data_IF_125609448837
#
_entry.id   IF_125609448837
#
_cell.length_a   1.000
_cell.length_b   1.000
_cell.length_c   1.000
_cell.angle_alpha   90.00
_cell.angle_beta   90.00
_cell.angle_gamma   90.00
#
_symmetry.space_group_name_H-M   'P 1'
#
loop_
_entity.id
_entity.type
_entity.pdbx_description
1 polymer ?
#
# COMPACT_ATOMS: atom_id res chain seq x y z
N UNK A 1 -2.23 10.92 23.37
CA UNK A 1 -2.09 11.85 23.02
C UNK A 1 -0.39 12.24 23.15
N UNK A 2 -0.11 12.23 22.21
CA UNK A 2 1.61 13.05 22.11
C UNK A 2 1.53 13.86 22.60
N UNK A 3 2.31 15.01 23.43
CA UNK A 3 2.55 16.16 23.67
C UNK A 3 2.97 17.29 22.48
N UNK A 4 1.99 18.17 22.86
CA UNK A 4 1.74 19.43 21.62
C UNK A 4 2.88 20.08 21.95
N UNK A 5 4.43 19.85 22.84
CA UNK A 5 5.62 20.28 22.44
C UNK A 5 6.45 19.67 21.84
N UNK A 6 6.15 18.63 20.99
CA UNK A 6 7.18 17.65 20.41
C UNK A 6 7.57 18.52 18.52
N UNK A 7 6.46 18.78 18.42
CA UNK A 7 6.74 19.56 17.06
C UNK A 7 7.97 20.75 16.82
N UNK A 8 8.29 21.56 17.59
CA UNK A 8 9.25 22.52 17.85
C UNK A 8 10.66 21.78 17.93
N UNK A 9 11.02 21.03 18.47
CA UNK A 9 11.82 20.36 18.03
C UNK A 9 12.29 19.79 16.48
N UNK A 10 11.10 18.97 16.43
CA UNK A 10 11.31 17.94 14.96
C UNK A 10 11.56 18.71 13.98
N UNK A 11 10.93 20.57 14.04
CA UNK A 11 10.71 21.19 12.90
C UNK A 11 11.95 22.17 13.27
N UNK A 12 12.86 22.25 14.15
CA UNK A 12 13.54 23.27 14.11
C UNK A 12 14.88 23.92 12.94
N UNK A 13 15.12 22.91 11.93
CA UNK A 13 16.08 22.85 11.06
C UNK A 13 14.83 23.77 10.13
N UNK A 14 14.18 22.99 9.55
CA UNK A 14 13.50 23.35 8.78
C UNK A 14 12.91 25.04 8.58
N UNK A 15 12.08 25.01 9.85
CA UNK A 15 11.88 26.32 10.17
C UNK A 15 12.77 27.29 10.46
N UNK A 16 14.17 27.19 10.75
CA UNK A 16 15.44 28.11 10.49
C UNK A 16 15.85 28.38 9.56
N UNK A 17 15.56 27.55 8.87
CA UNK A 17 16.06 27.66 7.13
C UNK A 17 15.19 28.35 6.48
N UNK A 18 13.70 27.86 6.42
CA UNK A 18 12.73 28.67 5.74
C UNK A 18 12.71 30.14 6.01
N UNK A 19 12.75 30.47 7.38
CA UNK A 19 13.11 32.06 7.88
C UNK A 19 14.30 32.65 7.36
N UNK A 20 15.86 32.11 7.06
CA UNK A 20 16.78 32.60 6.03
C UNK A 20 16.47 33.00 4.88
N UNK A 21 15.67 31.43 4.31
CA UNK A 21 15.27 31.81 2.86
C UNK A 21 14.56 33.21 2.48
N UNK A 22 12.99 33.04 3.38
CA UNK A 22 12.09 34.11 3.66
C UNK A 22 13.26 35.58 3.54
N UNK A 23 13.47 35.61 4.09
CA UNK A 23 14.27 36.56 4.40
C UNK A 23 15.08 37.35 3.30
N UNK A 24 15.77 36.25 2.63
CA UNK A 24 16.58 36.63 1.54
C UNK A 24 15.78 36.18 0.15
N UNK A 25 14.67 36.20 0.32
CA UNK A 25 13.55 36.48 -1.19
C UNK A 25 13.29 37.60 -1.05
N UNK A 26 12.91 38.38 0.28
CA UNK A 26 12.04 39.83 0.66
C UNK A 26 13.28 40.52 0.53
N UNK A 27 14.38 40.35 0.55
CA UNK A 27 15.54 41.59 0.45
C UNK A 27 15.59 41.18 -1.32
N UNK A 28 15.80 40.39 -2.12
CA UNK A 28 16.09 40.56 -3.28
C UNK A 28 14.94 40.58 -4.34
N UNK A 29 13.80 40.66 -3.68
CA UNK A 29 12.59 41.20 -3.81
C UNK A 29 12.19 42.77 -4.03
N UNK A 30 12.69 43.25 -2.83
CA UNK A 30 12.75 44.39 -1.98
C UNK A 30 12.39 45.76 -3.24
N UNK A 31 13.78 45.45 -4.01
CA UNK A 31 13.68 46.97 -4.95
C UNK A 31 12.75 46.48 -6.20
N UNK A 32 12.59 45.61 -6.88
CA UNK A 32 11.59 45.10 -7.89
C UNK A 32 10.01 45.14 -8.10
N UNK A 33 9.89 44.47 -6.47
CA UNK A 33 8.61 43.71 -6.51
C UNK A 33 8.22 45.11 -5.57
N UNK A 34 8.45 45.78 -4.63
CA UNK A 34 8.12 46.37 -3.94
C UNK A 34 8.00 47.94 -3.68
N UNK A 35 9.07 48.45 -4.47
CA UNK A 35 9.22 49.64 -4.71
C UNK A 35 8.60 50.04 -5.74
N UNK A 36 8.76 49.68 -7.41
CA UNK A 36 8.24 50.03 -8.55
C UNK A 36 7.02 49.57 -8.80
N UNK A 37 6.05 49.08 -8.29
CA UNK A 37 4.36 47.92 -8.45
C UNK A 37 3.64 48.66 -7.12
N UNK A 38 2.04 48.58 -7.87
CA UNK A 38 1.47 48.75 -7.01
C UNK A 38 0.66 47.69 -7.84
N UNK A 39 -0.41 47.06 -6.77
CA UNK A 39 -0.99 46.74 -5.13
C UNK A 39 0.50 46.31 -4.56
N UNK A 40 0.97 46.84 -3.70
CA UNK A 40 1.93 46.13 -2.85
C UNK A 40 1.60 44.93 -2.08
N UNK A 41 0.80 44.84 -1.52
CA UNK A 41 -0.15 44.33 -0.98
C UNK A 41 0.05 42.65 -1.24
N UNK A 42 -0.48 42.81 -2.74
CA UNK A 42 -1.14 41.92 -3.73
C UNK A 42 0.30 40.57 -3.88
N UNK A 43 1.75 41.72 -4.24
CA UNK A 43 3.26 41.02 -4.07
C UNK A 43 3.37 40.23 -2.94
N UNK A 44 3.12 41.62 -2.13
CA UNK A 44 3.68 40.57 -0.29
C UNK A 44 3.01 39.47 -0.23
N UNK A 45 1.50 39.08 -0.55
CA UNK A 45 0.62 38.05 0.12
C UNK A 45 1.48 36.99 -1.10
N UNK A 46 1.76 37.54 -2.21
CA UNK A 46 2.42 36.27 -3.21
C UNK A 46 3.21 35.89 -2.98
N UNK A 47 4.60 36.67 -2.08
CA UNK A 47 6.15 36.70 -1.35
C UNK A 47 5.41 35.35 -0.02
N UNK A 48 5.05 35.71 0.93
CA UNK A 48 4.39 34.73 1.73
C UNK A 48 3.73 33.51 1.60
N UNK A 49 2.84 33.39 0.76
CA UNK A 49 2.94 32.54 0.14
C UNK A 49 4.21 31.15 -0.32
N UNK A 50 4.44 31.77 -1.46
CA UNK A 50 5.95 31.39 -1.99
C UNK A 50 6.73 30.85 -0.55
N UNK A 51 7.08 31.74 0.00
CA UNK A 51 8.17 31.33 1.29
C UNK A 51 7.67 30.57 2.40
N UNK A 52 6.41 30.41 2.25
CA UNK A 52 5.78 29.42 3.21
C UNK A 52 5.52 27.60 2.71
N UNK A 53 5.31 27.81 1.70
CA UNK A 53 5.51 26.90 0.15
C UNK A 53 7.01 25.90 0.35
N UNK A 54 8.02 27.08 0.70
CA UNK A 54 9.30 26.67 0.60
C UNK A 54 9.10 25.97 2.15
N UNK A 55 9.25 26.58 3.13
CA UNK A 55 9.20 26.00 4.17
C UNK A 55 8.44 25.01 4.24
N UNK A 56 7.44 24.51 3.92
CA UNK A 56 6.74 23.19 4.07
C UNK A 56 7.86 22.02 3.05
N UNK A 57 8.19 22.79 1.58
CA UNK A 57 8.91 21.67 1.41
C UNK A 57 10.41 21.76 1.99
N UNK A 58 11.13 22.16 2.78
CA UNK A 58 12.23 21.95 3.52
C UNK A 58 11.82 21.18 5.06
N UNK A 59 10.62 21.07 5.10
CA UNK A 59 10.02 20.07 6.52
C UNK A 59 10.56 18.50 5.79
N UNK A 60 10.07 18.31 4.24
CA UNK A 60 10.56 16.63 3.85
C UNK A 60 11.65 16.79 3.12
N UNK A 61 12.14 18.27 2.76
CA UNK A 61 13.90 17.84 2.49
C UNK A 61 14.43 17.25 3.61
N UNK A 62 14.08 17.68 4.69
CA UNK A 62 15.00 17.69 6.10
C UNK A 62 14.82 16.33 6.97
N UNK A 63 13.59 15.61 6.91
CA UNK A 63 13.38 14.85 7.09
C UNK A 63 12.94 13.60 6.51
N UNK A 64 14.03 13.27 5.50
CA UNK A 64 13.90 11.68 4.09
C UNK A 64 13.89 10.61 4.64
N UNK A 65 14.82 10.43 5.92
CA UNK A 65 14.56 9.45 6.52
C UNK A 65 13.11 8.91 7.67
N UNK A 66 12.29 9.98 7.61
CA UNK A 66 11.50 9.82 8.19
C UNK A 66 10.23 10.50 7.56
N UNK A 67 9.70 10.24 6.35
CA UNK A 67 9.39 10.69 5.21
C UNK A 67 7.58 10.78 5.79
N UNK A 68 6.96 9.63 6.41
CA UNK A 68 5.79 9.35 6.62
C UNK A 68 4.95 10.13 7.46
N UNK A 69 6.37 10.64 8.64
CA UNK A 69 5.70 11.83 9.96
C UNK A 69 6.14 13.25 9.29
N UNK A 70 7.02 13.32 8.41
CA UNK A 70 6.56 15.01 7.89
C UNK A 70 5.42 14.67 6.60
N UNK A 71 4.88 13.83 5.85
CA UNK A 71 3.78 14.02 5.55
C UNK A 71 2.63 14.12 6.58
N UNK A 72 2.91 13.68 7.34
CA UNK A 72 1.34 13.85 8.34
C UNK A 72 1.15 15.01 9.22
N UNK A 73 2.49 15.45 9.35
CA UNK A 73 2.34 16.87 10.50
C UNK A 73 2.35 17.60 9.04
N UNK A 74 3.08 17.81 7.86
CA UNK A 74 2.92 18.97 6.45
C UNK A 74 1.56 19.18 6.24
N UNK A 75 0.67 17.91 5.95
CA UNK A 75 -0.62 17.66 5.66
C UNK A 75 -1.68 18.10 6.79
N UNK A 76 -1.82 18.46 7.80
CA UNK A 76 -1.82 19.14 8.74
C UNK A 76 -1.61 20.66 9.36
N UNK A 77 -0.91 20.99 8.95
CA UNK A 77 0.08 22.40 9.12
C UNK A 77 -0.62 23.18 7.69
N UNK A 78 -0.01 22.40 6.21
CA UNK A 78 0.41 23.38 5.37
C UNK A 78 -0.31 24.54 5.29
N UNK A 79 -1.53 24.11 4.82
CA UNK A 79 -2.75 25.03 4.18
C UNK A 79 -3.31 25.81 5.27
N UNK A 80 -3.68 26.24 6.87
CA UNK A 80 -3.33 26.98 7.48
C UNK A 80 -2.18 28.10 7.63
N UNK A 81 -1.00 27.25 7.47
CA UNK A 81 0.19 28.19 7.36
C UNK A 81 0.51 28.92 6.37
N UNK A 82 0.31 28.30 5.22
CA UNK A 82 0.39 29.00 4.05
C UNK A 82 -1.16 30.87 3.64
N UNK A 83 -1.97 30.09 3.65
CA UNK A 83 -2.82 31.14 4.15
C UNK A 83 -2.88 31.97 4.94
N UNK A 84 -2.47 31.74 5.98
CA UNK A 84 -2.29 32.82 7.58
C UNK A 84 -0.93 33.50 7.26
N UNK A 85 -0.30 33.24 6.56
CA UNK A 85 1.39 34.16 6.33
C UNK A 85 1.19 34.58 4.98
N UNK A 86 0.26 34.26 4.02
CA UNK A 86 0.03 35.08 2.93
C UNK A 86 -0.88 36.54 3.20
N UNK A 87 -1.53 36.08 4.38
CA UNK A 87 -2.69 37.34 4.76
C UNK A 87 -1.90 38.21 5.75
N UNK A 88 -1.54 37.66 6.55
CA UNK A 88 -0.57 38.34 7.49
C UNK A 88 0.61 39.22 6.59
N UNK A 89 1.61 38.29 5.27
CA UNK A 89 2.11 39.30 4.58
C UNK A 89 1.73 40.32 4.36
N UNK A 90 0.14 40.41 3.42
CA UNK A 90 -0.29 41.14 3.01
C UNK A 90 -0.75 42.39 3.53
N UNK A 91 -1.51 42.34 4.93
CA UNK A 91 -1.70 42.90 6.20
C UNK A 91 -0.35 43.99 6.51
N UNK A 92 0.54 43.06 6.70
CA UNK A 92 1.68 43.73 7.28
C UNK A 92 2.36 44.91 5.95
N UNK A 93 2.61 44.60 4.85
CA UNK A 93 2.69 45.33 3.78
C UNK A 93 1.62 46.94 3.46
N UNK A 94 0.45 46.53 4.10
CA UNK A 94 -0.58 47.58 3.77
C UNK A 94 -0.53 48.47 4.96
N UNK A 95 -0.06 48.34 6.13
CA UNK A 95 0.13 49.13 7.15
C UNK A 95 1.67 49.54 7.35
N UNK A 96 3.19 48.68 6.98
CA UNK A 96 3.68 49.29 6.58
C UNK A 96 4.44 50.38 5.76
N UNK A 97 3.94 49.94 4.56
CA UNK A 97 4.40 50.61 3.22
C UNK A 97 3.27 52.05 3.13
N UNK A 98 3.61 53.15 3.55
CA UNK A 98 2.33 53.82 3.58
C UNK A 98 2.75 54.30 1.88
N UNK A 99 1.10 54.47 1.02
CA UNK A 99 0.55 54.96 0.15
C UNK A 99 1.30 55.84 -0.46
N UNK A 100 2.39 56.95 0.03
CA UNK A 100 2.72 58.06 -0.56
C UNK A 100 3.87 58.06 -1.36
N UNK A 101 4.15 57.33 -2.33
CA UNK A 101 5.03 57.05 -3.00
C UNK A 101 4.19 56.35 -4.68
N UNK A 102 2.97 57.50 -4.55
CA UNK A 102 2.74 57.12 -6.47
C UNK A 102 3.92 57.20 -7.29
N UNK A 103 3.88 56.53 -8.43
CA UNK A 103 4.69 57.02 -9.44
C UNK A 103 3.68 57.45 -10.19
N UNK A 104 4.15 58.73 -10.98
CA UNK A 104 4.03 59.60 -11.62
C UNK A 104 3.33 59.15 -12.96
N UNK A 105 2.41 59.63 -13.41
CA UNK A 105 1.57 58.85 -14.59
C UNK A 105 2.11 58.60 -15.72
N UNK A 106 3.38 57.99 -16.66
CA UNK A 106 3.80 58.05 -17.27
C UNK A 106 4.16 56.94 -18.02
N UNK A 107 3.05 56.38 -19.22
CA UNK A 107 3.06 55.68 -19.77
C UNK A 107 2.33 54.21 -19.70
N UNK A 108 0.68 54.86 -19.83
CA UNK A 108 -0.57 53.94 -19.42
C UNK A 108 -0.31 53.01 -21.10
N UNK A 109 -0.18 53.62 -21.87
CA UNK A 109 -0.15 52.52 -23.16
C UNK A 109 1.03 51.32 -23.19
N UNK A 110 2.11 51.42 -23.23
CA UNK A 110 3.12 50.26 -22.98
C UNK A 110 2.88 49.64 -22.19
N UNK A 111 2.69 49.93 -20.80
CA UNK A 111 2.77 49.26 -19.86
C UNK A 111 1.33 47.86 -19.98
N UNK A 112 0.27 48.23 -20.83
CA UNK A 112 -0.37 47.23 -21.31
C UNK A 112 -0.10 46.08 -22.36
N UNK A 113 1.03 46.55 -23.44
CA UNK A 113 1.05 45.49 -23.39
C UNK A 113 1.96 44.51 -22.97
N UNK A 114 2.97 44.50 -22.65
CA UNK A 114 3.62 44.11 -21.96
C UNK A 114 2.96 43.12 -20.46
N UNK A 115 2.30 44.05 -20.05
CA UNK A 115 1.24 42.77 -18.66
C UNK A 115 0.19 42.21 -19.85
N UNK A 116 -0.43 42.71 -20.64
CA UNK A 116 -1.06 41.51 -21.63
C UNK A 116 -0.31 39.94 -22.21
N UNK A 117 0.82 40.32 -22.53
CA UNK A 117 1.78 39.56 -22.91
C UNK A 117 2.02 38.14 -21.81
N UNK A 118 2.31 38.93 -20.58
CA UNK A 118 2.78 37.91 -19.22
C UNK A 118 1.54 37.40 -18.71
N UNK A 119 0.63 37.80 -18.84
CA UNK A 119 -0.38 37.54 -18.84
C UNK A 119 -1.17 36.16 -19.43
N UNK A 120 -1.10 36.39 -20.52
CA UNK A 120 -1.14 35.05 -21.73
C UNK A 120 0.05 34.10 -21.36
N UNK A 121 1.40 34.44 -20.62
CA UNK A 121 2.07 33.49 -20.35
C UNK A 121 2.11 32.93 -19.43
N UNK A 122 1.23 33.49 -18.34
CA UNK A 122 1.26 32.72 -17.04
C UNK A 122 0.16 31.80 -17.23
N UNK A 123 -0.87 32.07 -18.07
CA UNK A 123 -2.19 31.53 -17.98
C UNK A 123 -1.75 30.52 -19.09
N UNK A 124 -0.68 30.21 -19.84
CA UNK A 124 -0.01 29.08 -20.45
C UNK A 124 0.64 28.09 -19.43
N UNK A 125 1.35 28.58 -18.76
CA UNK A 125 2.37 28.33 -17.78
C UNK A 125 1.54 27.37 -16.77
N UNK A 126 0.38 27.98 -15.82
CA UNK A 126 -0.68 27.74 -15.16
C UNK A 126 -1.41 26.46 -16.02
N UNK A 127 -1.77 26.77 -17.13
CA UNK A 127 -2.53 25.07 -17.71
C UNK A 127 -1.27 24.20 -17.98
N UNK A 128 0.24 24.31 -17.96
CA UNK A 128 0.82 23.44 -18.41
C UNK A 128 0.88 22.89 -17.09
N UNK A 129 0.75 23.26 -16.15
CA UNK A 129 1.38 22.90 -14.72
C UNK A 129 -0.22 21.80 -14.23
N UNK A 130 -1.19 22.40 -14.39
CA UNK A 130 -2.16 22.03 -13.84
C UNK A 130 -2.74 20.54 -14.63
N UNK A 131 -2.33 20.68 -16.05
CA UNK A 131 -2.33 19.43 -16.40
C UNK A 131 -1.30 18.48 -16.43
N UNK A 132 0.15 18.60 -16.10
CA UNK A 132 1.31 17.76 -15.31
C UNK A 132 0.79 17.07 -14.02
N UNK A 133 0.12 17.95 -13.15
CA UNK A 133 -0.03 17.84 -11.78
C UNK A 133 -1.23 17.17 -11.74
N UNK A 134 -2.40 17.03 -12.82
CA UNK A 134 -3.61 15.74 -12.57
C UNK A 134 -3.04 14.84 -13.61
N UNK A 135 -2.50 14.75 -14.77
CA UNK A 135 -1.71 13.28 -14.97
C UNK A 135 -0.49 12.61 -14.05
N UNK A 136 0.15 13.27 -13.73
CA UNK A 136 1.11 12.84 -12.29
C UNK A 136 0.16 12.31 -11.74
N UNK A 137 -0.95 13.08 -10.85
CA UNK A 137 -1.92 12.34 -10.01
C UNK A 137 -2.56 11.04 -10.31
N UNK A 138 -2.63 11.12 -11.63
CA UNK A 138 -3.66 10.30 -12.16
C UNK A 138 -2.75 8.79 -12.31
N UNK A 139 -1.54 8.89 -12.50
CA UNK A 139 -0.49 7.59 -12.68
C UNK A 139 -0.29 7.49 -11.80
N UNK A 140 -0.01 7.57 -10.55
CA UNK A 140 0.80 7.38 -9.65
C UNK A 140 -0.48 7.32 -8.67
N UNK A 141 -1.81 7.38 -8.55
CA UNK A 141 -2.95 6.52 -8.70
C UNK A 141 -2.85 5.24 -9.21
N UNK A 142 -2.51 4.75 -10.17
CA UNK A 142 -2.94 4.08 -10.82
C UNK A 142 -1.73 3.30 -10.28
N UNK A 143 -0.23 3.39 -9.77
CA UNK A 143 0.94 2.78 -9.51
C UNK A 143 0.32 2.16 -7.95
N UNK A 144 -0.27 3.11 -7.13
CA UNK A 144 -0.48 2.90 -6.06
C UNK A 144 -1.71 1.86 -5.33
N UNK A 145 -2.45 2.07 -6.30
CA UNK A 145 -3.16 0.41 -6.67
C UNK A 145 -2.77 -0.52 -6.61
N UNK A 146 -1.81 -0.68 -8.28
CA UNK A 146 -1.28 -1.79 -8.63
C UNK A 146 -0.37 -2.08 -7.57
N UNK A 147 -0.02 -1.83 -6.68
CA UNK A 147 1.17 -1.98 -5.68
C UNK A 147 0.62 -2.78 -4.72
N UNK A 148 -0.73 -1.60 -4.06
CA UNK A 148 -1.38 -2.27 -3.33
C UNK A 148 -2.15 -3.53 -3.55
N UNK A 149 -2.37 -4.10 -4.79
CA UNK A 149 -3.15 -5.08 -5.30
C UNK A 149 -1.95 -6.56 -5.07
N UNK A 150 -0.21 -6.10 -5.36
CA UNK A 150 0.13 -6.84 -5.70
C UNK A 150 0.83 -7.69 -4.56
N UNK A 151 0.79 -6.55 -3.32
CA UNK A 151 1.36 -6.79 -2.17
C UNK A 151 0.10 -7.65 -1.37
N UNK A 152 -1.20 -7.42 -1.00
CA UNK A 152 -2.42 -8.24 -1.11
C UNK A 152 -2.18 -9.46 -1.59
N UNK A 153 -2.03 -9.16 -3.28
CA UNK A 153 -2.21 -10.92 -3.75
C UNK A 153 -0.74 -12.14 -2.90
N UNK A 154 -0.09 -11.17 -3.40
CA UNK A 154 1.14 -11.86 -2.29
C UNK A 154 1.37 -12.10 -0.94
N UNK A 155 1.14 -11.49 -0.03
CA UNK A 155 0.64 -12.20 1.16
C UNK A 155 -0.58 -12.96 1.32
N UNK A 156 -1.79 -13.02 0.82
CA UNK A 156 -2.41 -13.71 0.96
C UNK A 156 -2.38 -14.91 -0.03
N UNK A 157 -1.24 -15.37 -1.02
CA UNK A 157 -0.78 -16.23 -1.79
C UNK A 157 -0.26 -16.89 -0.22
N UNK A 158 0.64 -16.62 0.08
CA UNK A 158 2.23 -17.04 1.33
C UNK A 158 1.67 -17.57 2.50
N UNK A 159 0.04 -16.83 2.29
CA UNK A 159 -0.85 -17.17 4.11
C UNK A 159 -1.22 -19.01 3.66
N UNK A 160 -1.65 -18.85 2.34
CA UNK A 160 -2.62 -19.95 2.04
C UNK A 160 -1.70 -21.07 1.73
N UNK A 161 -0.25 -21.11 0.90
CA UNK A 161 0.45 -21.89 1.04
C UNK A 161 1.20 -22.04 2.44
N UNK A 162 1.19 -21.27 3.21
CA UNK A 162 1.65 -21.63 4.52
C UNK A 162 0.95 -22.39 5.41
N UNK A 163 -0.67 -22.44 5.39
CA UNK A 163 -1.50 -23.01 6.01
C UNK A 163 -1.45 -24.55 5.24
N UNK A 164 -1.52 -24.33 4.39
CA UNK A 164 -1.47 -25.86 3.26
C UNK A 164 -0.81 -26.86 3.79
N UNK A 165 1.11 -26.12 3.67
CA UNK A 165 2.10 -27.18 3.77
C UNK A 165 2.26 -27.05 5.29
N UNK A 166 1.92 -26.45 5.85
CA UNK A 166 1.49 -26.97 7.59
C UNK A 166 0.72 -27.92 7.80
N UNK A 167 -0.73 -27.80 7.43
CA UNK A 167 -1.41 -28.78 7.28
C UNK A 167 -0.82 -30.69 6.56
N UNK A 168 -0.52 -30.81 5.48
CA UNK A 168 0.67 -31.55 5.06
C UNK A 168 1.60 -31.96 6.00
N UNK A 169 2.30 -31.25 6.68
CA UNK A 169 3.67 -31.65 7.55
C UNK A 169 3.21 -32.15 8.59
N UNK A 170 1.97 -31.85 8.96
CA UNK A 170 1.03 -32.40 10.48
C UNK A 170 1.09 -34.11 9.96
N UNK A 171 0.27 -34.14 8.79
CA UNK A 171 -0.60 -35.37 8.54
C UNK A 171 0.65 -36.30 8.27
N UNK A 172 2.28 -35.86 7.31
CA UNK A 172 3.18 -36.85 7.34
C UNK A 172 3.98 -37.14 8.29
N UNK A 173 3.86 -35.59 9.11
CA UNK A 173 4.56 -36.15 10.61
C UNK A 173 3.57 -37.55 11.58
N UNK A 174 2.67 -37.31 11.36
CA UNK A 174 1.78 -38.67 11.83
C UNK A 174 2.32 -39.81 11.46
N UNK A 175 1.90 -39.89 9.84
CA UNK A 175 2.44 -40.97 9.43
C UNK A 175 3.97 -41.22 9.07
N UNK A 176 5.09 -40.58 9.04
CA UNK A 176 5.95 -41.27 9.98
C UNK A 176 6.48 -41.64 11.20
N UNK A 177 5.86 -41.36 12.42
CA UNK A 177 5.75 -41.59 13.18
C UNK A 177 5.26 -42.99 13.43
N UNK A 178 4.38 -43.18 12.86
CA UNK A 178 3.53 -44.55 12.65
C UNK A 178 4.56 -45.81 11.07
N UNK A 179 4.67 -44.91 10.08
CA UNK A 179 6.53 -45.92 9.72
C UNK A 179 7.08 -46.45 10.36
N UNK A 180 7.75 -45.37 11.34
CA UNK A 180 9.09 -45.59 12.37
C UNK A 180 8.19 -46.72 13.64
N UNK A 181 7.64 -46.29 13.93
CA UNK A 181 6.33 -47.36 14.76
C UNK A 181 6.29 -49.33 14.06
N UNK A 182 5.97 -49.26 13.38
CA UNK A 182 6.03 -50.35 12.40
C UNK A 182 6.76 -50.88 11.75
N UNK A 183 8.26 -50.43 11.62
CA UNK A 183 8.94 -50.74 11.26
C UNK A 183 9.56 -51.61 12.65
N UNK A 184 9.48 -51.37 13.96
CA UNK A 184 9.78 -52.46 14.87
C UNK A 184 8.87 -52.95 15.72
N UNK A 185 7.60 -53.09 15.23
CA UNK A 185 6.59 -53.83 15.88
C UNK A 185 5.56 -54.60 14.76
N UNK A 186 5.68 -55.91 14.69
CA UNK A 186 5.31 -56.24 13.46
C UNK A 186 3.41 -57.16 13.33
N UNK A 187 2.73 -56.60 14.97
CA UNK A 187 1.76 -57.25 15.50
C UNK A 187 0.44 -56.39 15.81
N UNK A 188 0.82 -54.71 15.63
CA UNK A 188 -0.24 -53.66 15.70
C UNK A 188 -0.79 -53.58 15.08
N UNK A 189 -2.44 -53.85 15.76
CA UNK A 189 -3.57 -53.23 14.69
C UNK A 189 -3.84 -51.98 14.23
N UNK A 190 -4.10 -51.80 12.84
CA UNK A 190 -4.42 -50.30 12.51
C UNK A 190 -5.31 -49.35 13.13
N UNK A 191 -6.59 -50.02 13.58
CA UNK A 191 -7.42 -49.57 14.52
C UNK A 191 -6.95 -48.95 15.81
N UNK A 192 -6.29 -49.37 16.48
CA UNK A 192 -5.34 -49.48 17.89
C UNK A 192 -4.87 -47.86 17.17
N UNK A 193 -4.04 -47.83 16.31
CA UNK A 193 -3.18 -47.37 15.73
C UNK A 193 -3.61 -45.52 14.88
N UNK A 194 -5.14 -45.69 14.52
CA UNK A 194 -5.67 -44.48 14.09
C UNK A 194 -6.47 -43.86 15.64
N UNK A 195 -6.72 -44.82 16.45
CA UNK A 195 -7.25 -44.41 17.66
C UNK A 195 -6.45 -43.38 18.51
N UNK A 196 -4.88 -43.95 18.38
CA UNK A 196 -3.80 -43.41 19.48
C UNK A 196 -3.40 -42.31 19.05
N UNK A 197 -3.37 -42.18 17.31
CA UNK A 197 -3.11 -40.82 16.77
C UNK A 197 -3.95 -40.03 15.86
N UNK A 198 -5.55 -40.63 16.56
CA UNK A 198 -6.79 -39.33 16.39
C UNK A 198 -6.57 -39.18 15.05
N UNK A 199 -6.30 -40.22 13.84
CA UNK A 199 -6.76 -39.91 12.63
C UNK A 199 -7.99 -40.77 12.09
N UNK A 200 -8.39 -40.75 11.17
CA UNK A 200 -9.72 -41.67 11.02
C UNK A 200 -9.57 -42.78 9.81
N UNK A 201 -8.40 -43.12 9.46
CA UNK A 201 -7.58 -44.36 9.09
C UNK A 201 -6.45 -44.39 8.52
N UNK A 202 -6.50 -45.88 9.05
CA UNK A 202 -4.22 -46.24 8.82
C UNK A 202 -4.48 -47.20 8.17
N UNK A 203 -3.90 -47.73 6.78
CA UNK A 203 -3.93 -48.88 6.47
C UNK A 203 -2.57 -48.60 5.96
N UNK A 204 -2.28 -50.33 5.65
CA UNK A 204 -0.93 -51.11 5.85
C UNK A 204 -0.77 -51.53 4.11
N UNK A 205 -0.16 -50.98 3.32
CA UNK A 205 0.25 -51.45 1.91
C UNK A 205 1.57 -52.17 1.60
N UNK A 206 1.32 -53.30 0.75
CA UNK A 206 2.47 -54.09 0.82
C UNK A 206 3.30 -53.41 -0.48
N UNK A 207 4.52 -54.51 -0.74
CA UNK A 207 4.96 -54.29 -2.55
C UNK A 207 4.38 -54.36 -3.29
N UNK A 208 3.16 -54.75 -3.51
CA UNK A 208 2.62 -55.32 -4.71
C UNK A 208 1.54 -54.02 -5.02
N UNK A 209 1.20 -53.22 -3.69
CA UNK A 209 0.61 -52.47 -4.02
C UNK A 209 -1.17 -53.13 -3.75
N UNK A 210 -1.30 -54.02 -2.78
CA UNK A 210 -2.36 -53.86 -2.18
C UNK A 210 -2.62 -53.72 -0.68
N UNK A 211 -3.63 -53.67 -0.28
CA UNK A 211 -3.89 -53.36 1.35
C UNK A 211 -3.90 -53.96 2.05
N UNK A 212 -2.91 -54.73 2.65
CA UNK A 212 -2.96 -55.95 3.51
C UNK A 212 -3.46 -55.86 4.94
N UNK A 213 -3.47 -54.64 5.40
CA UNK A 213 -4.18 -54.50 6.56
C UNK A 213 -4.56 -52.82 6.55
N UNK A 214 -6.05 -53.16 7.21
CA UNK A 214 -6.05 -51.41 7.50
C UNK A 214 -7.30 -51.20 8.86
N UNK A 215 -7.84 -50.08 9.34
CA UNK A 215 -8.35 -50.07 10.22
C UNK A 215 -9.72 -49.93 9.73
N UNK A 216 -9.89 -49.45 8.66
CA UNK A 216 -11.31 -49.91 7.55
C UNK A 216 -10.76 -51.26 6.98
N UNK A 217 -11.90 -51.98 7.64
CA UNK A 217 -11.75 -53.74 7.04
C UNK A 217 -12.35 -54.07 6.04
N UNK A 218 -13.40 -52.87 5.00
CA UNK A 218 -13.23 -52.77 4.00
C UNK A 218 -12.36 -52.79 2.50
N UNK A 219 -11.63 -52.23 2.83
CA UNK A 219 -10.41 -51.71 1.93
C UNK A 219 -9.09 -52.86 2.19
N UNK A 220 -9.29 -53.89 2.95
CA UNK A 220 -8.71 -55.17 2.93
C UNK A 220 -8.37 -56.38 1.84
N UNK A 221 -7.44 -55.94 1.17
CA UNK A 221 -7.26 -56.81 -0.41
C UNK A 221 -7.32 -55.52 -1.52
N UNK A 222 -7.69 -54.12 -1.29
CA UNK A 222 -7.96 -53.68 -2.53
C UNK A 222 -6.84 -53.33 -3.17
N UNK A 223 -6.57 -53.39 -3.88
CA UNK A 223 -5.70 -52.97 -5.25
C UNK A 223 -5.37 -51.21 -5.20
N UNK A 224 -4.31 -50.63 -5.23
CA UNK A 224 -4.30 -49.30 -4.91
C UNK A 224 -4.12 -48.88 -6.63
N UNK A 225 -3.58 -49.58 -7.92
CA UNK A 225 -4.05 -49.71 -9.23
C UNK A 225 -5.47 -49.17 -9.46
N UNK A 226 -5.95 -49.98 -8.70
CA UNK A 226 -7.36 -49.82 -9.26
C UNK A 226 -8.33 -48.83 -9.17
N UNK A 227 -7.59 -47.65 -8.41
CA UNK A 227 -8.29 -46.40 -8.39
C UNK A 227 -7.52 -45.24 -8.91
N UNK A 228 -8.10 -44.01 -9.69
CA UNK A 228 -6.96 -43.22 -10.27
C UNK A 228 -6.46 -42.53 -9.00
N UNK A 229 -6.89 -42.03 -8.08
CA UNK A 229 -6.62 -41.39 -6.70
C UNK A 229 -5.49 -42.41 -5.65
N UNK A 230 -5.99 -43.66 -5.51
CA UNK A 230 -4.67 -44.44 -4.66
C UNK A 230 -4.01 -44.58 -5.57
N UNK A 231 -3.22 -45.14 -7.18
CA UNK A 231 -2.67 -44.60 -7.53
C UNK A 231 -1.81 -44.08 -8.00
N UNK A 232 -1.82 -43.08 -6.95
CA UNK A 232 -0.82 -41.83 -7.07
C UNK A 232 -0.12 -42.00 -5.69
N UNK A 233 -0.50 -42.86 -4.70
CA UNK A 233 0.38 -43.64 -3.54
C UNK A 233 1.79 -44.68 -4.38
N UNK A 234 1.22 -45.31 -5.57
CA UNK A 234 2.18 -46.15 -6.05
C UNK A 234 3.59 -45.51 -6.53
N UNK A 235 3.98 -44.11 -5.99
CA UNK A 235 5.14 -43.16 -6.43
C UNK A 235 5.77 -43.77 -4.83
N UNK A 236 5.36 -43.86 -3.93
CA UNK A 236 6.07 -44.57 -2.88
C UNK A 236 6.96 -45.95 -2.75
N UNK A 237 6.22 -47.34 -3.61
CA UNK A 237 7.11 -48.27 -4.27
C UNK A 237 8.06 -48.46 -4.89
N UNK A 238 7.88 -46.97 -5.83
CA UNK A 238 9.70 -46.45 -6.51
C UNK A 238 10.75 -45.68 -5.79
N UNK A 239 10.79 -44.45 -6.34
CA UNK A 239 11.32 -43.63 -5.93
C UNK A 239 11.29 -42.16 -4.86
N UNK A 240 9.94 -42.12 -4.39
CA UNK A 240 9.48 -41.64 -3.44
C UNK A 240 9.52 -42.15 -2.21
N UNK A 241 10.06 -41.54 -0.81
CA UNK A 241 10.15 -42.05 0.58
C UNK A 241 8.63 -41.43 1.15
N UNK A 242 8.08 -40.10 0.78
CA UNK A 242 6.72 -39.78 1.55
C UNK A 242 5.95 -39.29 0.01
N UNK A 243 4.73 -39.49 0.31
CA UNK A 243 3.50 -38.16 -0.44
C UNK A 243 2.45 -37.79 0.23
N UNK A 244 1.84 -36.93 0.28
CA UNK A 244 0.43 -35.73 0.46
C UNK A 244 -0.13 -36.09 -0.88
N UNK A 245 -1.44 -36.00 -0.11
CA UNK A 245 -2.81 -35.83 -1.38
C UNK A 245 -3.07 -35.03 -0.60
N UNK A 246 -4.20 -33.75 -1.29
CA UNK A 246 -4.92 -32.47 -0.98
C UNK A 246 -5.84 -33.19 -0.49
N UNK A 247 -6.82 -32.59 0.58
CA UNK A 247 -7.67 -32.74 1.03
C UNK A 247 -9.14 -32.98 -0.31
N UNK A 248 -9.71 -34.11 -0.26
CA UNK A 248 -10.54 -33.82 -1.61
C UNK A 248 -11.58 -35.45 -1.89
N UNK A 249 -12.78 -35.08 -2.27
CA UNK A 249 -13.52 -36.22 -1.94
C UNK A 249 -13.19 -37.49 -3.01
N UNK A 250 -13.39 -38.38 -2.19
CA UNK A 250 -12.51 -39.93 -2.11
C UNK A 250 -13.69 -40.32 -3.53
N UNK A 251 -13.21 -40.65 -4.53
CA UNK A 251 -14.17 -41.55 -6.38
C UNK A 251 -14.58 -42.49 -5.94
N UNK A 252 -13.92 -43.15 -4.85
CA UNK A 252 -14.61 -44.75 -4.52
C UNK A 252 -15.80 -44.46 -3.71
N UNK A 253 -16.09 -43.33 -2.81
CA UNK A 253 -17.49 -43.10 -1.54
C UNK A 253 -17.90 -42.05 -2.06
N UNK A 254 -18.53 -41.33 -2.75
CA UNK A 254 -19.50 -40.34 -3.16
C UNK A 254 -19.70 -39.51 -1.75
N UNK A 255 -19.45 -38.68 -1.65
CA UNK A 255 -19.68 -37.11 -0.31
C UNK A 255 -18.83 -37.39 0.39
N UNK A 256 -17.85 -38.21 0.90
CA UNK A 256 -16.99 -38.66 1.72
C UNK A 256 -15.79 -37.83 1.15
N UNK A 257 -15.06 -36.92 2.10
CA UNK A 257 -13.95 -36.00 2.16
C UNK A 257 -12.49 -36.48 2.81
N UNK A 258 -11.52 -37.06 2.15
CA UNK A 258 -10.43 -37.14 3.38
C UNK A 258 -8.96 -36.30 2.32
N UNK A 259 -8.44 -36.58 3.51
CA UNK A 259 -6.88 -35.84 3.21
C UNK A 259 -5.97 -37.15 3.45
N UNK A 260 -4.88 -37.84 2.47
CA UNK A 260 -4.10 -38.76 3.25
C UNK A 260 -2.61 -38.62 3.15
N UNK A 261 -2.16 -39.10 3.62
CA UNK A 261 -0.53 -38.99 3.32
C UNK A 261 0.16 -40.56 3.78
N UNK A 262 0.99 -40.68 2.58
CA UNK A 262 1.99 -42.13 3.18
C UNK A 262 3.50 -42.45 3.41
N UNK A 263 3.96 -43.15 3.94
CA UNK A 263 5.25 -42.86 4.36
C UNK A 263 5.69 -44.43 3.87
N UNK A 264 6.92 -44.55 3.33
CA UNK A 264 7.53 -46.27 2.73
C UNK A 264 8.02 -46.78 4.40
N UNK A 265 7.40 -47.80 4.03
CA UNK A 265 8.48 -48.63 5.29
C UNK A 265 9.23 -49.50 4.82
N UNK A 266 10.38 -50.53 5.87
CA UNK A 266 11.66 -51.03 5.60
C UNK A 266 11.04 -52.24 4.94
N UNK A 267 9.77 -53.13 4.93
CA UNK A 267 8.96 -54.03 4.38
C UNK A 267 9.11 -53.73 2.82
N UNK A 268 9.25 -52.89 2.12
CA UNK A 268 9.36 -52.34 0.88
C UNK A 268 7.71 -51.81 0.27
N UNK A 269 6.81 -51.74 1.18
CA UNK A 269 5.37 -51.11 1.14
C UNK A 269 5.19 -50.46 1.93
N UNK A 270 4.38 -49.02 2.21
CA UNK A 270 4.26 -48.21 2.68
C UNK A 270 2.84 -48.16 3.84
N UNK A 271 2.67 -47.21 4.99
CA UNK A 271 1.82 -46.83 5.36
C UNK A 271 1.04 -45.65 5.24
N UNK A 272 0.01 -45.77 4.72
CA UNK A 272 -1.28 -44.95 4.59
C UNK A 272 -1.97 -44.45 5.41
N UNK A 273 -1.83 -43.07 5.75
CA UNK A 273 -2.92 -42.17 7.26
C UNK A 273 -3.80 -41.16 6.47
N UNK A 274 -4.84 -40.98 6.86
CA UNK A 274 -5.88 -40.23 6.38
C UNK A 274 -6.73 -39.36 7.88
N UNK A 275 -6.96 -38.40 7.43
CA UNK A 275 -7.89 -37.50 8.26
C UNK A 275 -9.43 -37.45 7.23
N UNK A 276 -10.28 -37.64 8.13
CA UNK A 276 -11.54 -37.56 7.43
C UNK A 276 -12.12 -35.60 7.58
N UNK A 277 -13.10 -35.43 6.97
CA UNK A 277 -13.43 -33.88 7.29
C UNK A 277 -13.46 -33.28 8.31
N UNK A 278 -13.85 -34.16 9.44
CA UNK A 278 -14.13 -33.39 11.07
C UNK A 278 -12.42 -32.73 11.68
N UNK A 279 -11.50 -34.12 11.45
CA UNK A 279 -10.35 -33.95 11.59
C UNK A 279 -9.53 -32.88 10.80
N UNK A 280 -9.60 -32.77 9.70
CA UNK A 280 -8.82 -31.83 8.01
C UNK A 280 -9.38 -30.35 9.24
N UNK A 281 -10.69 -30.16 9.40
CA UNK A 281 -11.33 -28.89 9.67
C UNK A 281 -10.50 -28.37 10.97
N UNK A 282 -10.44 -29.28 12.35
CA UNK A 282 -9.73 -29.05 13.34
C UNK A 282 -8.24 -28.27 13.07
N UNK A 283 -7.88 -29.45 12.37
CA UNK A 283 -6.22 -28.86 11.97
C UNK A 283 -6.00 -27.41 11.10
N UNK A 284 -6.94 -27.61 10.33
CA UNK A 284 -6.84 -26.15 8.91
C UNK A 284 -7.17 -24.75 10.46
N UNK A 285 -8.39 -25.11 10.96
CA UNK A 285 -8.40 -24.28 12.05
C UNK A 285 -7.68 -23.44 13.08
N UNK A 286 -6.92 -24.26 13.02
CA UNK A 286 -5.50 -24.69 14.07
C UNK A 286 -4.61 -23.89 13.54
N UNK A 287 -3.92 -23.92 12.03
CA UNK A 287 -2.93 -23.29 11.30
C UNK A 287 -3.57 -22.22 10.78
N UNK A 288 -4.66 -22.00 10.42
CA UNK A 288 -5.50 -20.80 10.66
C UNK A 288 -4.85 -19.74 11.79
N UNK A 289 -5.59 -19.92 13.05
CA UNK A 289 -5.09 -19.41 14.17
C UNK A 289 -3.53 -19.09 13.88
N UNK A 290 -2.34 -19.68 14.28
CA UNK A 290 -1.17 -19.44 13.86
C UNK A 290 -0.87 -18.39 13.23
N UNK A 291 -1.22 -18.84 11.82
CA UNK A 291 -0.93 -17.91 10.29
C UNK A 291 -1.20 -16.41 10.77
N UNK A 292 -2.40 -16.26 10.92
CA UNK A 292 -3.14 -15.41 10.50
C UNK A 292 -2.76 -13.80 11.86
N UNK A 293 -2.42 -14.76 12.91
CA UNK A 293 -2.39 -14.15 14.21
C UNK A 293 -1.04 -13.38 14.44
N UNK A 294 0.23 -13.26 13.24
CA UNK A 294 1.40 -12.75 13.46
C UNK A 294 1.71 -11.85 11.67
N UNK A 295 0.88 -12.44 11.34
CA UNK A 295 1.02 -11.21 9.42
C UNK A 295 0.64 -10.05 9.32
N UNK A 296 1.33 -9.18 8.89
CA UNK A 296 1.43 -7.88 8.92
C UNK A 296 1.66 -7.59 7.70
N UNK A 297 1.11 -6.85 6.53
CA UNK A 297 0.48 -6.42 5.53
C UNK A 297 1.45 -4.90 5.59
N UNK A 298 2.28 -4.41 5.24
CA UNK A 298 2.75 -3.24 5.89
C UNK A 298 3.28 -2.95 7.04
N UNK A 299 2.46 -1.81 7.75
CA UNK A 299 2.59 -1.27 8.79
C UNK A 299 1.13 -1.61 9.63
N UNK A 300 -0.05 -1.21 8.89
CA UNK A 300 -1.30 -1.29 9.56
C UNK A 300 -2.10 -2.47 8.96
N UNK A 301 -1.93 -3.02 8.01
CA UNK A 301 -2.43 -4.14 7.20
C UNK A 301 -2.31 -5.21 7.69
N UNK A 302 -3.06 -6.24 7.78
CA UNK A 302 -3.17 -7.90 8.19
C UNK A 302 -3.63 -9.11 7.08
N UNK A 303 -3.77 -9.73 7.43
CA UNK A 303 -4.37 -10.86 6.98
C UNK A 303 -5.09 -11.55 8.29
N UNK A 304 -6.70 -11.32 7.65
CA UNK A 304 -7.66 -11.71 9.01
C UNK A 304 -8.48 -13.09 8.22
N UNK A 305 -9.08 -14.37 8.93
CA UNK A 305 -9.50 -15.28 8.67
C UNK A 305 -11.23 -15.27 8.97
N UNK A 306 -11.98 -15.28 7.94
CA UNK A 306 -13.61 -15.33 8.55
C UNK A 306 -14.16 -16.79 7.98
N UNK A 307 -15.24 -17.04 8.59
CA UNK A 307 -15.85 -18.42 8.02
C UNK A 307 -16.69 -17.79 6.99
N UNK A 308 -17.58 -19.01 6.71
CA UNK A 308 -18.44 -19.07 5.55
C UNK A 308 -19.22 -17.69 5.31
N UNK A 309 -19.72 -16.99 6.72
CA UNK A 309 -20.78 -16.06 7.26
C UNK A 309 -20.17 -14.95 7.29
N UNK A 310 -18.76 -15.06 6.85
CA UNK A 310 -18.12 -13.25 7.17
C UNK A 310 -17.48 -12.90 8.68
N UNK A 311 -17.55 -13.68 9.49
CA UNK A 311 -17.51 -13.41 10.64
C UNK A 311 -15.98 -13.99 11.08
N UNK A 312 -15.20 -13.16 11.51
CA UNK A 312 -14.22 -13.00 11.78
C UNK A 312 -13.15 -13.85 12.57
N UNK A 313 -12.77 -14.88 12.50
CA UNK A 313 -12.46 -16.01 13.54
C UNK A 313 -11.05 -16.00 14.17
N UNK A 314 -9.79 -15.43 13.12
CA UNK A 314 -9.21 -14.97 13.51
C UNK A 314 -8.37 -13.78 13.00
N UNK A 315 -7.46 -12.82 13.48
CA UNK A 315 -6.64 -11.64 13.20
C UNK A 315 -6.37 -10.47 14.20
N UNK A 316 -6.32 -9.46 14.25
CA UNK A 316 -5.93 -8.59 14.94
C UNK A 316 -6.63 -8.15 16.11
N UNK A 317 -6.38 -8.10 17.42
CA UNK A 317 -7.58 -8.08 18.55
C UNK A 317 -8.82 -6.99 18.31
N UNK A 318 -8.20 -6.20 17.49
CA UNK A 318 -9.69 -5.28 17.03
C UNK A 318 -10.80 -5.32 16.19
N UNK A 319 -10.46 -7.00 15.41
CA UNK A 319 -11.20 -7.16 14.11
C UNK A 319 -11.98 -8.43 14.60
N UNK A 320 -11.61 -8.65 15.97
CA UNK A 320 -12.20 -10.00 16.46
C UNK A 320 -13.77 -10.23 16.91
N UNK A 321 -14.18 -10.84 16.17
CA UNK A 321 -16.34 -10.77 16.32
C UNK A 321 -16.54 -9.93 14.81
N UNK A 322 -15.77 -8.87 14.62
CA UNK A 322 -16.59 -8.57 13.62
C UNK A 322 -17.10 -9.12 12.50
N UNK A 323 -17.82 -8.96 11.21
CA UNK A 323 -18.73 -9.17 10.10
C UNK A 323 -18.21 -8.50 9.04
N UNK A 324 -17.53 -8.68 7.74
CA UNK A 324 -17.09 -8.05 6.65
C UNK A 324 -18.45 -8.77 5.89
N UNK A 325 -19.28 -7.76 5.98
CA UNK A 325 -20.74 -7.93 4.94
C UNK A 325 -20.42 -8.13 3.50
N UNK A 326 -19.52 -7.78 2.40
CA UNK A 326 -18.71 -8.00 1.34
C UNK A 326 -18.57 -9.54 1.37
N UNK A 327 -18.30 -10.40 2.64
CA UNK A 327 -17.77 -11.88 2.12
C UNK A 327 -19.41 -12.54 2.54
N UNK A 328 -20.47 -12.14 2.75
CA UNK A 328 -21.67 -12.67 3.00
C UNK A 328 -22.21 -12.85 1.65
N UNK A 329 -22.22 -11.97 0.52
CA UNK A 329 -22.86 -11.85 -0.33
C UNK A 329 -22.23 -12.31 -1.50
N UNK A 330 -20.67 -13.29 -1.64
CA UNK A 330 -19.77 -13.32 -2.31
C UNK A 330 -19.41 -14.31 -3.03
N UNK A 331 -19.69 -13.92 -4.98
CA UNK A 331 -19.46 -14.99 -5.63
C UNK A 331 -18.54 -15.64 -5.84
N UNK A 332 -18.22 -16.83 -5.37
CA UNK A 332 -16.55 -17.74 -5.35
C UNK A 332 -16.05 -17.10 -7.06
N UNK A 333 -16.49 -16.89 -7.59
CA UNK A 333 -15.59 -16.58 -9.08
C UNK A 333 -14.86 -14.94 -8.57
N UNK A 334 -15.16 -14.16 -7.71
CA UNK A 334 -14.22 -13.22 -7.51
C UNK A 334 -13.36 -12.87 -6.64
N UNK A 335 -12.86 -14.76 -6.38
CA UNK A 335 -11.73 -14.86 -5.55
C UNK A 335 -10.48 -13.61 -6.43
N UNK A 336 -9.47 -13.48 -5.22
CA UNK A 336 -8.42 -12.25 -5.87
C UNK A 336 -8.60 -11.23 -6.32
N UNK A 337 -10.10 -10.63 -5.87
CA UNK A 337 -10.22 -9.34 -6.91
C UNK A 337 -10.21 -8.42 -5.71
N UNK A 338 -9.57 -7.24 -5.76
CA UNK A 338 -9.70 -6.34 -4.64
C UNK A 338 -10.96 -5.85 -4.69
N UNK A 339 -11.95 -6.12 -3.27
CA UNK A 339 -12.62 -5.08 -2.99
C UNK A 339 -12.55 -3.86 -1.77
N UNK A 340 -13.24 -2.91 -1.31
CA UNK A 340 -13.05 -2.02 -0.50
C UNK A 340 -14.45 -2.41 0.90
N UNK A 341 -13.70 -2.41 1.85
CA UNK A 341 -14.58 -2.86 2.68
C UNK A 341 -13.78 -1.84 4.02
N UNK A 342 -15.02 -1.60 5.27
CA UNK A 342 -14.68 -0.96 6.27
C UNK A 342 -14.61 -1.47 7.62
N UNK A 343 -13.50 -1.57 7.73
CA UNK A 343 -12.68 -2.69 9.23
C UNK A 343 -12.83 -1.76 10.39
N UNK A 344 -13.12 -2.44 11.54
CA UNK A 344 -12.67 -1.79 12.83
C UNK A 344 -12.90 -0.16 12.47
N UNK A 345 -13.96 0.15 11.63
CA UNK A 345 -14.18 2.20 11.48
C UNK A 345 -12.84 2.40 10.16
N UNK A 346 -12.30 1.42 10.00
CA UNK A 346 -11.28 2.05 8.97
C UNK A 346 -11.64 1.43 7.56
N UNK A 347 -11.60 2.51 6.86
CA UNK A 347 -11.69 2.23 5.13
C UNK A 347 -10.05 1.26 4.79
N UNK A 348 -10.61 -0.06 4.34
CA UNK A 348 -9.23 -0.81 3.54
C UNK A 348 -9.49 -1.05 2.03
N UNK A 349 -8.78 -1.75 1.46
CA UNK A 349 -8.50 -2.57 0.38
C UNK A 349 -8.33 -3.71 0.74
N UNK A 350 -9.08 -4.93 0.07
CA UNK A 350 -9.11 -6.22 0.62
C UNK A 350 -9.34 -6.86 -0.66
N UNK A 351 -8.85 -8.31 -0.27
CA UNK A 351 -8.54 -9.81 -1.14
C UNK A 351 -8.99 -10.47 -0.98
N UNK A 352 -9.11 -11.60 -1.12
CA UNK A 352 -9.45 -12.67 -0.32
C UNK A 352 -9.46 -14.13 -1.75
N UNK A 353 -9.06 -15.27 -0.48
CA UNK A 353 -9.11 -16.35 -1.56
C UNK A 353 -10.33 -17.56 -0.29
N UNK A 354 -10.49 -18.26 -1.03
CA UNK A 354 -11.60 -19.02 0.08
C UNK A 354 -10.85 -20.86 -0.12
N UNK A 355 -11.01 -20.95 0.82
CA UNK A 355 -9.87 -22.11 1.21
C UNK A 355 -10.52 -23.22 2.47
N UNK A 356 -11.18 -24.69 2.03
CA UNK A 356 -11.28 -25.63 3.46
C UNK A 356 -12.08 -24.75 4.22
N UNK A 357 -13.41 -24.26 3.67
CA UNK A 357 -14.68 -23.73 4.23
C UNK A 357 -14.13 -21.92 4.78
N UNK A 358 -13.28 -21.49 4.79
CA UNK A 358 -12.51 -20.46 5.44
C UNK A 358 -12.44 -19.21 4.17
N UNK A 359 -12.70 -18.26 4.74
CA UNK A 359 -12.11 -16.97 3.72
C UNK A 359 -10.94 -16.67 4.45
N UNK A 360 -9.76 -16.56 3.91
CA UNK A 360 -9.18 -15.73 4.16
C UNK A 360 -8.32 -14.48 3.40
N UNK A 361 -8.47 -13.37 4.48
CA UNK A 361 -8.22 -12.20 3.38
C UNK A 361 -7.30 -10.97 3.87
N UNK A 362 -7.00 -10.83 3.25
CA UNK A 362 -5.60 -9.94 3.20
C UNK A 362 -6.01 -8.45 2.82
N UNK A 363 -5.81 -7.14 4.01
CA UNK A 363 -6.25 -6.05 4.37
C UNK A 363 -5.59 -4.93 4.17
N UNK A 364 -4.98 -4.37 3.72
CA UNK A 364 -4.52 -2.94 3.66
C UNK A 364 -5.18 -1.67 3.88
N UNK A 365 -5.28 -1.13 4.85
CA UNK A 365 -5.85 0.34 4.72
C UNK A 365 -5.64 1.14 3.69
N UNK A 366 -6.98 1.83 2.99
CA UNK A 366 -6.90 2.98 2.04
C UNK A 366 -5.61 4.23 2.38
N UNK A 367 -5.72 4.91 3.32
CA UNK A 367 -4.61 5.81 3.45
C UNK A 367 -3.13 5.01 3.57
N UNK A 368 -3.19 4.10 4.00
CA UNK A 368 -1.84 3.49 3.75
C UNK A 368 -1.55 3.11 2.15
N UNK A 369 -2.17 2.67 1.55
CA UNK A 369 -1.90 2.10 0.47
C UNK A 369 -1.65 3.40 -0.63
N UNK A 370 -2.38 4.55 -0.43
CA UNK A 370 -2.47 6.02 -0.84
C UNK A 370 -1.26 6.37 -0.21
N UNK A 371 -0.65 6.28 0.46
CA UNK A 371 0.59 7.26 1.54
C UNK A 371 1.27 7.99 0.30
N UNK A 372 2.10 7.01 -0.53
CA UNK A 372 3.51 7.13 -1.24
C UNK A 372 2.78 8.08 -2.18
N UNK A 373 1.36 8.04 -3.09
CA UNK A 373 0.91 8.96 -3.42
C UNK A 373 0.73 10.36 -3.23
N UNK A 374 0.08 9.94 -2.08
CA UNK A 374 -0.21 11.73 -1.13
C UNK A 374 1.28 12.59 -1.12
N UNK A 375 1.79 11.64 -0.43
CA UNK A 375 3.52 12.69 -0.09
C UNK A 375 4.18 13.01 -1.47
N UNK A 376 3.97 11.93 -2.67
CA UNK A 376 4.32 12.54 -4.17
C UNK A 376 4.03 14.01 -4.93
N UNK A 377 2.66 13.48 -4.44
CA UNK A 377 1.65 14.96 -4.97
C UNK A 377 1.49 15.88 -4.14
N UNK A 378 2.36 15.81 -3.10
CA UNK A 378 1.98 17.04 -2.14
C UNK A 378 3.21 17.88 -2.59
N UNK A 379 4.57 16.96 -1.97
CA UNK A 379 6.12 17.52 -2.84
C UNK A 379 5.78 18.21 -4.61
N UNK A 380 5.77 17.01 -5.20
CA UNK A 380 5.57 17.52 -6.64
C UNK A 380 4.64 19.06 -6.39
N UNK A 381 3.45 18.89 -6.21
CA UNK A 381 2.89 20.53 -6.05
C UNK A 381 3.50 21.79 -5.41
N UNK A 382 4.18 21.63 -4.13
CA UNK A 382 5.26 22.44 -3.91
C UNK A 382 6.20 22.98 -4.75
N UNK A 383 6.88 22.39 -5.43
CA UNK A 383 7.96 22.35 -6.42
C UNK A 383 7.61 22.89 -7.42
N UNK A 384 6.47 22.26 -8.05
CA UNK A 384 5.66 23.41 -9.16
C UNK A 384 5.34 24.66 -8.78
N UNK A 385 5.14 25.28 -7.36
CA UNK A 385 4.80 26.23 -6.84
C UNK A 385 6.06 26.87 -7.19
N UNK A 386 7.12 26.70 -6.61
CA UNK A 386 8.40 27.17 -6.62
C UNK A 386 8.76 27.41 -8.11
N UNK A 387 8.78 26.17 -8.85
CA UNK A 387 9.32 26.75 -10.45
C UNK A 387 8.16 27.73 -10.85
N UNK A 388 7.23 28.19 -10.77
CA UNK A 388 6.22 28.85 -11.51
C UNK A 388 6.67 29.71 -10.80
N UNK A 389 6.76 29.95 -9.92
CA UNK A 389 7.31 31.74 -8.80
C UNK A 389 8.97 32.22 -9.48
N UNK A 390 9.27 31.11 -9.89
CA UNK A 390 10.86 31.16 -10.04
C UNK A 390 10.81 32.20 -11.92
N UNK A 391 9.90 31.27 -12.51
CA UNK A 391 9.39 31.27 -13.65
C UNK A 391 8.88 32.55 -13.85
N UNK A 392 8.10 33.25 -12.86
CA UNK A 392 7.48 34.54 -13.37
C UNK A 392 7.67 35.37 -12.78
N UNK A 393 9.20 35.55 -11.93
CA UNK A 393 9.91 36.62 -11.99
C UNK A 393 11.43 36.56 -13.25
N UNK A 394 11.51 35.70 -13.62
CA UNK A 394 12.61 35.32 -14.32
C UNK A 394 11.67 36.11 -16.07
N UNK A 395 10.63 35.64 -16.09
CA UNK A 395 9.87 36.43 -17.29
C UNK A 395 9.51 38.21 -16.87
N UNK A 396 9.30 38.16 -15.62
CA UNK A 396 9.32 39.90 -15.56
C UNK A 396 10.23 40.33 -15.80
N UNK A 397 11.67 39.85 -15.57
CA UNK A 397 13.33 40.77 -15.80
C UNK A 397 13.05 40.67 -17.36
N UNK A 398 12.95 39.66 -17.96
CA UNK A 398 13.18 39.26 -19.51
C UNK A 398 12.28 40.31 -20.37
N UNK A 399 11.09 40.28 -19.73
CA UNK A 399 10.28 41.31 -20.59
C UNK A 399 10.83 42.80 -20.22
N UNK A 400 11.31 43.13 -18.87
CA UNK A 400 11.64 44.58 -18.60
C UNK A 400 13.08 44.64 -19.33
N UNK A 401 13.57 44.23 -19.38
CA UNK A 401 15.04 44.33 -20.07
C UNK A 401 14.94 44.44 -21.80
N UNK A 402 14.18 43.30 -22.42
CA UNK A 402 13.99 43.01 -23.47
C UNK A 402 13.20 44.03 -24.51
N UNK A 403 11.93 44.36 -23.52
CA UNK A 403 10.89 45.37 -24.65
C UNK A 403 10.77 46.63 -24.20
N UNK A 404 10.96 47.04 -22.47
CA UNK A 404 10.89 48.13 -21.87
C UNK A 404 12.14 49.47 -22.04
N UNK A 405 13.29 48.46 -21.72
CA UNK A 405 14.75 49.52 -21.80
C UNK A 405 15.10 49.83 -23.11
N UNK A 406 14.46 48.52 -24.18
CA UNK A 406 14.81 49.21 -25.26
C UNK A 406 13.80 50.30 -26.34
N UNK A 407 12.90 49.72 -25.85
CA UNK A 407 12.05 50.72 -26.36
C UNK A 407 12.11 52.67 -25.92
N UNK A 408 12.61 52.30 -25.12
CA UNK A 408 13.22 53.36 -24.03
C UNK A 408 14.11 54.00 -24.90
N UNK A 409 14.97 53.48 -25.33
CA UNK A 409 16.07 53.75 -25.74
C UNK A 409 16.11 54.22 -27.58
N UNK A 410 15.10 53.39 -27.79
CA UNK A 410 14.54 54.36 -29.58
C UNK A 410 13.76 55.32 -29.27
N UNK A 411 12.57 55.77 -28.20
CA UNK A 411 12.32 56.74 -28.15
C UNK A 411 13.24 57.68 -27.57
N UNK A 412 14.38 57.62 -27.19
CA UNK A 412 15.30 58.78 -26.44
C UNK A 412 15.72 58.94 -27.69
N UNK A 413 16.24 58.33 -28.92
CA UNK A 413 16.88 58.41 -30.15
C UNK A 413 16.42 59.24 -30.66
N UNK A 414 15.12 58.67 -31.00
CA UNK A 414 14.22 59.37 -31.62
C UNK A 414 13.60 60.83 -30.99
N UNK A 415 13.46 61.37 -30.19
CA UNK A 415 13.12 62.38 -29.16
C UNK A 415 14.59 63.35 -29.99
N UNK A 416 15.92 63.10 -29.67
CA UNK A 416 17.27 64.09 -30.20
C UNK A 416 16.92 64.09 -31.66
N UNK A 417 16.23 63.23 -32.57
CA UNK A 417 16.20 63.49 -33.85
C UNK A 417 15.15 64.79 -34.24
N UNK A 418 13.79 64.49 -33.32
CA UNK A 418 12.35 65.21 -33.78
C UNK A 418 13.11 66.70 -32.62
N UNK A 419 13.73 66.49 -31.52
CA UNK A 419 13.78 68.12 -31.12
C UNK A 419 15.62 68.83 -31.31
N UNK A 420 15.72 68.73 -32.77
CA UNK A 420 16.77 69.49 -32.86
C UNK A 420 16.52 70.55 -34.33
#
# INVERSE_FOLDING_TARGET
MAPLWGGGVYTRLSCTLGTIFAGLIGAALRKTMFTEREPKWMYAMAVGLITEVLHMLLIFLTHMSDIRFAFTFVERVALPMIVLNAIATALAARVMVPEGLRPQKKQRGREKLAQGFQRWLLVCVLIAFSVTCAFSFALETSIARSNANELLELNLEDVNNDIQAASDRNLLQIARRLAAYLNGNDSVSPASLAASYQVSEVSIVDENGVIVDSSVPEFIGFEMKSGAQSAEFLCLLKDTDEYVQSYREIVAMPGIYRKYAGVKLASGGFVQVGYDASRFHSDIRSQVRIAASNRRIGTDGAVIVCDTSGAVVSGTEALNGETIAELADVDTHRQKTVFTATLGGVEAYCMYVYTEGYYIVAMLPVAEAMMSRNISTYVTAFIEVLIFAALFVNIYFLIKRMIVDNIDKINASLSEITGG
#
